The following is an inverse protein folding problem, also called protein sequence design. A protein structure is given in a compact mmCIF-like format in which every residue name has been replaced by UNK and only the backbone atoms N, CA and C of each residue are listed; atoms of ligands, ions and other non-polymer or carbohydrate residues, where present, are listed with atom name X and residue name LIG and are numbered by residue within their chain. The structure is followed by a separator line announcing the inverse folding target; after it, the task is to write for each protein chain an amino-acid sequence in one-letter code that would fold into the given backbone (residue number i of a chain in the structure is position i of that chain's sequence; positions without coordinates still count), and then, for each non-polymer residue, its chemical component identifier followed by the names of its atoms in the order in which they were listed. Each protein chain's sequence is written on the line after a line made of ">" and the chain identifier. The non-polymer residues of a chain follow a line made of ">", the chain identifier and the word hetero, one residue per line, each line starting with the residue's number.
data_IF_421557957955
#
_entry.id   IF_421557957955
#
_cell.length_a   1.000
_cell.length_b   1.000
_cell.length_c   1.000
_cell.angle_alpha   90.00
_cell.angle_beta   90.00
_cell.angle_gamma   90.00
#
_symmetry.space_group_name_H-M   'P 1'
#
loop_
_entity.id
_entity.type
_entity.pdbx_description
1 polymer ?
#
# COMPACT_ATOMS: atom_id res chain seq x y z
N UNK A 1 31.51 -13.68 85.22
CA UNK A 1 31.18 -12.54 84.86
C UNK A 1 30.54 -13.22 83.25
N UNK A 2 29.75 -13.68 82.56
CA UNK A 2 29.95 -13.75 80.89
C UNK A 2 29.84 -12.49 80.77
N UNK A 3 30.98 -12.30 79.63
CA UNK A 3 30.76 -10.66 78.53
C UNK A 3 30.04 -11.54 76.74
N UNK A 4 28.86 -11.95 76.92
CA UNK A 4 28.37 -11.37 75.69
C UNK A 4 28.81 -10.85 74.83
N UNK A 5 29.77 -10.96 73.44
CA UNK A 5 29.31 -10.46 72.28
C UNK A 5 28.45 -10.04 71.97
N UNK A 6 27.75 -8.76 71.28
CA UNK A 6 26.72 -8.57 70.32
C UNK A 6 27.08 -9.20 68.92
N UNK A 7 26.45 -10.11 68.30
CA UNK A 7 26.83 -10.49 67.19
C UNK A 7 26.48 -9.88 65.57
N UNK A 8 27.67 -10.05 65.15
CA UNK A 8 27.72 -9.36 64.27
C UNK A 8 27.28 -10.25 62.78
N UNK A 9 25.93 -10.60 63.12
CA UNK A 9 25.37 -11.37 61.90
C UNK A 9 24.69 -10.54 60.84
N UNK A 10 23.87 -9.16 61.06
CA UNK A 10 22.92 -8.41 60.34
C UNK A 10 23.27 -7.92 58.98
N UNK A 11 24.57 -7.79 58.40
CA UNK A 11 24.99 -6.96 57.77
C UNK A 11 25.50 -8.02 56.48
N UNK A 12 25.58 -9.01 56.79
CA UNK A 12 25.66 -10.54 55.88
C UNK A 12 24.62 -10.76 55.23
N UNK A 13 23.49 -11.07 55.83
CA UNK A 13 22.43 -11.30 55.31
C UNK A 13 21.54 -10.57 54.38
N UNK A 14 21.29 -9.29 54.72
CA UNK A 14 20.70 -8.31 54.51
C UNK A 14 22.03 -7.81 52.77
N UNK A 15 23.00 -7.55 52.97
CA UNK A 15 23.94 -7.98 51.53
C UNK A 15 23.53 -9.05 50.35
N UNK A 16 23.39 -10.69 50.85
CA UNK A 16 22.90 -11.39 50.52
C UNK A 16 20.99 -11.36 49.57
N UNK A 17 20.50 -10.84 50.80
CA UNK A 17 19.25 -10.75 50.35
C UNK A 17 18.89 -9.83 49.11
N UNK A 18 19.83 -8.04 49.44
CA UNK A 18 19.58 -7.28 48.48
C UNK A 18 20.50 -8.26 46.99
N UNK A 19 21.28 -8.78 46.68
CA UNK A 19 22.20 -9.80 46.03
C UNK A 19 20.75 -10.59 45.12
N UNK A 20 20.35 -11.36 46.12
CA UNK A 20 18.89 -12.04 45.12
C UNK A 20 17.86 -11.31 44.67
N UNK A 21 17.50 -10.24 45.67
CA UNK A 21 16.67 -9.14 44.99
C UNK A 21 17.20 -8.83 43.46
N UNK A 22 18.41 -8.40 43.06
CA UNK A 22 18.81 -7.84 41.96
C UNK A 22 19.05 -8.56 41.03
N UNK A 23 19.18 -9.92 41.42
CA UNK A 23 19.35 -11.23 40.61
C UNK A 23 18.00 -11.07 40.13
N UNK A 24 16.91 -10.86 40.74
CA UNK A 24 15.59 -11.52 40.30
C UNK A 24 15.17 -10.51 39.32
N UNK A 25 14.92 -9.03 39.83
CA UNK A 25 15.16 -7.89 38.86
C UNK A 25 15.67 -7.85 37.67
N UNK A 26 16.74 -8.42 37.76
CA UNK A 26 17.51 -8.88 36.32
C UNK A 26 16.91 -10.02 35.44
N UNK A 27 16.55 -10.68 36.17
CA UNK A 27 15.83 -12.10 35.62
C UNK A 27 14.61 -11.51 35.13
N UNK A 28 14.20 -10.34 35.96
CA UNK A 28 12.69 -10.05 35.05
C UNK A 28 12.87 -9.19 34.05
N UNK A 29 13.56 -8.37 34.31
CA UNK A 29 14.17 -7.40 32.65
C UNK A 29 14.70 -8.06 31.90
N UNK A 30 15.04 -8.93 31.88
CA UNK A 30 15.39 -10.01 31.04
C UNK A 30 14.11 -10.29 29.92
N UNK A 31 13.52 -11.16 30.54
CA UNK A 31 12.41 -11.89 30.40
C UNK A 31 11.39 -10.72 30.25
N UNK A 32 10.65 -9.82 30.83
CA UNK A 32 9.96 -8.35 29.94
C UNK A 32 10.61 -8.37 28.41
N UNK A 33 11.92 -7.94 28.41
CA UNK A 33 12.64 -7.29 27.18
C UNK A 33 12.79 -8.19 25.73
N UNK A 34 12.77 -9.58 26.58
CA UNK A 34 12.86 -10.76 24.92
C UNK A 34 11.01 -10.87 24.96
N UNK A 35 10.49 -11.01 25.85
CA UNK A 35 8.88 -10.69 25.65
C UNK A 35 8.08 -9.26 24.76
N UNK A 36 8.88 -8.33 24.85
CA UNK A 36 8.60 -7.38 24.04
C UNK A 36 9.17 -7.54 23.12
N UNK A 37 10.70 -7.93 22.49
CA UNK A 37 11.50 -8.08 21.59
C UNK A 37 10.76 -9.18 20.53
N UNK A 38 10.10 -9.86 21.00
CA UNK A 38 9.05 -10.94 20.47
C UNK A 38 8.00 -10.69 20.04
N UNK A 39 7.36 -9.86 20.79
CA UNK A 39 6.09 -9.66 20.19
C UNK A 39 6.55 -8.32 18.98
N UNK A 40 7.18 -7.28 18.98
CA UNK A 40 7.66 -6.68 18.09
C UNK A 40 7.74 -7.14 16.79
N UNK A 41 8.90 -8.43 16.67
CA UNK A 41 8.71 -8.89 15.64
C UNK A 41 7.48 -9.78 14.75
N UNK A 42 6.40 -10.20 15.98
CA UNK A 42 5.03 -10.96 15.33
C UNK A 42 4.49 -9.95 14.56
N UNK A 43 4.52 -8.37 15.34
CA UNK A 43 3.93 -7.31 14.62
C UNK A 43 4.34 -6.54 13.65
N UNK A 44 6.00 -6.64 13.31
CA UNK A 44 6.09 -6.29 12.31
C UNK A 44 5.71 -7.56 11.19
N UNK A 45 5.95 -9.00 11.48
CA UNK A 45 5.71 -10.19 10.54
C UNK A 45 4.49 -9.71 9.91
N UNK A 46 3.25 -9.58 10.56
CA UNK A 46 1.69 -9.39 10.54
C UNK A 46 1.96 -8.06 9.77
N UNK A 47 2.18 -7.04 9.87
CA UNK A 47 2.31 -5.66 9.24
C UNK A 47 2.76 -6.10 8.09
N UNK A 48 3.69 -7.12 7.52
CA UNK A 48 4.06 -7.34 6.14
C UNK A 48 3.29 -8.09 5.53
N UNK A 49 2.80 -9.27 6.62
CA UNK A 49 1.30 -10.26 6.06
C UNK A 49 0.12 -9.51 5.32
N UNK A 50 -0.36 -8.30 6.21
CA UNK A 50 -1.13 -7.41 6.03
C UNK A 50 -0.94 -6.52 4.50
N UNK A 51 -0.12 -6.20 4.68
CA UNK A 51 0.43 -4.83 3.39
C UNK A 51 0.39 -5.93 2.27
N UNK A 52 1.24 -7.38 2.26
CA UNK A 52 1.53 -8.10 0.67
C UNK A 52 -0.58 -8.69 0.48
N UNK A 53 -0.91 -8.97 1.41
CA UNK A 53 -2.54 -9.46 1.22
C UNK A 53 -3.19 -8.21 0.25
N UNK A 54 -3.01 -6.58 1.14
CA UNK A 54 -3.73 -5.81 0.14
C UNK A 54 -3.58 -5.00 -0.86
N UNK A 55 -2.14 -5.87 -1.25
CA UNK A 55 -1.09 -5.32 -2.71
C UNK A 55 -1.64 -6.52 -3.50
N UNK A 56 -1.72 -7.55 -2.97
CA UNK A 56 -2.48 -8.63 -3.81
C UNK A 56 -4.01 -8.61 -4.19
N UNK A 57 -4.53 -7.94 -3.12
CA UNK A 57 -6.11 -7.59 -3.47
C UNK A 57 -5.80 -5.82 -4.73
N UNK A 58 -5.21 -5.33 -4.63
CA UNK A 58 -5.25 -3.88 -5.61
C UNK A 58 -4.77 -4.74 -7.06
N UNK A 59 -3.92 -5.57 -7.11
CA UNK A 59 -3.32 -5.84 -8.31
C UNK A 59 -4.69 -6.66 -9.04
N UNK A 60 -5.45 -7.67 -8.38
CA UNK A 60 -6.06 -8.37 -8.56
C UNK A 60 -7.89 -7.69 -8.85
N UNK A 61 -7.83 -6.96 -7.91
CA UNK A 61 -9.08 -6.20 -8.23
C UNK A 61 -8.80 -5.22 -9.83
N UNK A 62 -7.79 -4.51 -9.32
CA UNK A 62 -7.36 -3.45 -10.83
C UNK A 62 -7.62 -3.94 -12.29
N UNK A 63 -6.72 -5.66 -11.59
CA UNK A 63 -6.67 -5.94 -13.29
C UNK A 63 -8.16 -7.00 -13.50
N UNK A 64 -9.08 -6.99 -12.69
CA UNK A 64 -10.47 -7.83 -12.96
C UNK A 64 -11.02 -6.62 -13.70
N UNK A 65 -10.99 -5.39 -13.54
CA UNK A 65 -11.56 -4.35 -14.33
C UNK A 65 -12.05 -4.40 -15.80
N UNK A 66 -10.74 -5.01 -16.09
CA UNK A 66 -10.64 -5.04 -17.89
C UNK A 66 -10.50 -6.57 -18.39
N UNK A 67 -11.39 -7.05 -18.13
CA UNK A 67 -11.48 -8.80 -17.74
C UNK A 67 -12.53 -8.59 -18.86
N UNK A 68 -12.52 -8.93 -20.10
CA UNK A 68 -13.97 -8.70 -21.09
C UNK A 68 -14.36 -10.08 -21.68
N UNK A 69 -14.46 -10.78 -20.82
CA UNK A 69 -15.37 -12.44 -21.18
C UNK A 69 -16.18 -11.81 -22.74
N UNK A 70 -16.69 -10.95 -23.23
CA UNK A 70 -17.53 -11.00 -24.36
C UNK A 70 -16.35 -10.78 -25.57
N UNK A 71 -15.28 -10.47 -25.35
CA UNK A 71 -14.00 -10.09 -26.30
C UNK A 71 -14.16 -8.82 -27.32
N UNK A 72 -15.58 -7.82 -25.79
CA UNK A 72 -15.75 -7.09 -26.96
C UNK A 72 -14.85 -5.97 -26.96
N UNK A 73 -14.52 -4.75 -27.97
CA UNK A 73 -13.84 -3.61 -27.64
C UNK A 73 -13.52 -2.68 -26.83
N UNK A 74 -12.92 -2.46 -26.38
CA UNK A 74 -13.17 -1.53 -25.05
C UNK A 74 -13.60 -0.41 -25.13
N UNK A 75 -13.43 0.23 -26.23
CA UNK A 75 -14.17 1.85 -26.38
C UNK A 75 -15.76 1.23 -26.70
N UNK A 76 -16.04 0.20 -27.26
CA UNK A 76 -17.57 -0.62 -27.60
C UNK A 76 -17.77 -0.97 -25.71
N UNK A 77 -17.39 -1.16 -24.77
CA UNK A 77 -17.81 -1.70 -24.08
C UNK A 77 -18.18 -0.53 -23.21
N UNK A 78 -17.37 0.32 -22.85
CA UNK A 78 -17.60 1.78 -22.12
C UNK A 78 -18.41 2.97 -22.63
N UNK A 79 -19.20 2.43 -24.07
CA UNK A 79 -20.32 3.73 -24.61
C UNK A 79 -21.15 3.35 -23.69
N UNK A 80 -21.49 2.03 -23.19
CA UNK A 80 -22.73 1.85 -21.73
C UNK A 80 -22.34 2.07 -20.84
N UNK A 81 -23.16 3.84 -20.29
CA UNK A 81 -22.56 3.99 -18.70
C UNK A 81 -22.31 2.73 -17.18
N UNK A 82 -23.09 2.24 -17.50
CA UNK A 82 -23.36 1.15 -16.41
C UNK A 82 -21.76 0.35 -16.66
N UNK A 83 -21.26 -0.27 -17.19
CA UNK A 83 -20.32 -1.00 -18.31
C UNK A 83 -19.14 -0.15 -17.84
N UNK A 84 -18.94 1.53 -17.99
CA UNK A 84 -18.24 2.37 -17.27
C UNK A 84 -17.82 2.70 -16.20
N UNK A 85 -19.36 2.74 -14.96
CA UNK A 85 -19.04 3.12 -13.82
C UNK A 85 -18.54 1.30 -13.22
N UNK A 86 -18.60 0.26 -13.78
CA UNK A 86 -18.06 -0.80 -13.50
C UNK A 86 -15.96 -0.67 -12.99
N UNK A 87 -15.69 0.06 -14.44
CA UNK A 87 -14.26 0.61 -14.56
C UNK A 87 -13.88 1.06 -13.31
N UNK A 88 -14.57 2.52 -13.62
CA UNK A 88 -14.77 3.99 -12.54
C UNK A 88 -14.29 3.37 -11.00
N UNK A 89 -15.56 2.67 -10.54
CA UNK A 89 -15.48 1.74 -9.32
C UNK A 89 -14.43 0.93 -8.91
N UNK A 90 -14.29 -0.02 -10.08
CA UNK A 90 -13.04 -0.71 -9.36
C UNK A 90 -11.84 -0.41 -9.26
N UNK A 91 -11.33 0.57 -10.30
CA UNK A 91 -10.23 1.54 -10.05
C UNK A 91 -10.07 1.68 -8.92
N UNK A 92 -11.17 3.08 -8.00
CA UNK A 92 -11.37 3.50 -7.11
C UNK A 92 -10.96 2.60 -6.00
N UNK A 93 -11.62 1.27 -6.04
CA UNK A 93 -11.52 0.40 -5.25
C UNK A 93 -10.28 -0.35 -5.11
N UNK A 94 -9.68 -0.57 -6.44
CA UNK A 94 -7.95 -0.61 -5.99
C UNK A 94 -7.21 -0.08 -5.10
N UNK A 95 -7.51 1.15 -5.90
CA UNK A 95 -6.61 1.95 -5.23
C UNK A 95 -6.68 2.07 -3.47
N UNK A 96 -7.95 1.59 -3.24
CA UNK A 96 -8.36 1.96 -1.72
C UNK A 96 -7.11 0.47 -1.16
N UNK A 97 -7.22 -0.72 -1.78
CA UNK A 97 -6.27 -1.65 -0.92
C UNK A 97 -5.38 -1.24 -1.08
N UNK A 98 -4.19 -0.52 -1.95
CA UNK A 98 -2.98 -0.09 -2.54
C UNK A 98 -2.72 1.00 -1.40
N UNK A 99 -3.82 2.13 -0.80
CA UNK A 99 -3.77 2.78 0.56
C UNK A 99 -3.69 2.34 1.74
N UNK A 100 -4.29 0.93 1.87
CA UNK A 100 -4.09 0.20 2.83
C UNK A 100 -2.92 -0.46 2.92
N UNK A 101 -2.33 -0.84 2.03
CA UNK A 101 -0.90 -1.39 1.67
C UNK A 101 0.00 -0.67 2.42
N UNK A 102 0.18 0.89 2.12
CA UNK A 102 0.77 1.79 2.25
C UNK A 102 0.93 1.95 3.46
N UNK A 103 0.17 2.27 4.49
CA UNK A 103 -0.38 2.12 5.92
C UNK A 103 0.39 0.88 6.76
N UNK A 104 0.12 -0.15 6.26
CA UNK A 104 0.92 -1.19 6.99
C UNK A 104 2.27 -1.09 6.93
N UNK A 105 2.96 -1.00 5.39
CA UNK A 105 4.22 -0.51 4.90
C UNK A 105 4.96 0.60 5.78
N UNK A 106 4.53 2.00 5.78
CA UNK A 106 5.37 2.51 6.35
C UNK A 106 4.99 2.36 7.91
N UNK A 107 4.73 1.69 8.42
CA UNK A 107 5.10 0.86 10.04
C UNK A 107 6.39 -0.01 9.85
N UNK A 108 6.68 -0.55 8.59
CA UNK A 108 7.59 -1.78 8.55
C UNK A 108 8.64 -1.06 7.92
N UNK A 109 8.91 0.09 6.94
CA UNK A 109 9.62 0.84 6.63
C UNK A 109 9.64 2.07 6.58
N UNK A 110 10.67 2.33 7.58
CA UNK A 110 11.23 3.57 7.69
C UNK A 110 11.03 4.77 6.39
N UNK A 111 9.86 5.49 6.45
CA UNK A 111 9.67 6.87 6.01
C UNK A 111 9.25 6.89 4.84
N UNK A 112 9.86 5.92 3.57
CA UNK A 112 9.09 6.21 2.29
C UNK A 112 7.95 6.78 2.05
N UNK A 113 7.92 7.91 1.66
CA UNK A 113 6.31 8.12 1.02
C UNK A 113 5.74 7.24 0.00
N UNK A 114 4.33 7.31 0.36
CA UNK A 114 3.54 6.55 -1.06
C UNK A 114 1.86 7.28 -1.00
N UNK A 115 2.26 8.43 -1.73
CA UNK A 115 0.61 8.62 -2.37
C UNK A 115 1.17 9.57 -4.05
N UNK A 116 1.87 9.11 -4.70
CA UNK A 116 2.07 10.12 -5.91
C UNK A 116 1.52 9.96 -7.19
N UNK A 117 1.06 8.00 -7.28
CA UNK A 117 0.31 7.02 -8.04
C UNK A 117 -1.48 7.97 -7.95
N UNK A 118 -1.89 7.73 -6.78
CA UNK A 118 -3.34 7.85 -6.98
C UNK A 118 -3.77 9.58 -7.67
N UNK A 119 -2.66 10.42 -7.41
CA UNK A 119 -3.33 12.15 -7.86
C UNK A 119 -3.49 11.49 -9.45
N UNK A 120 -2.84 10.81 -10.22
CA UNK A 120 -2.52 10.87 -11.94
C UNK A 120 -4.19 9.93 -12.28
N UNK A 121 -4.05 8.86 -11.31
CA UNK A 121 -5.33 7.81 -11.32
C UNK A 121 -6.52 8.48 -11.02
N UNK A 122 -7.07 10.04 -10.30
CA UNK A 122 -8.15 10.58 -10.00
C UNK A 122 -8.19 11.72 -11.27
N UNK A 123 -7.41 11.91 -11.89
CA UNK A 123 -7.10 12.91 -12.99
C UNK A 123 -8.10 11.58 -13.99
N UNK A 124 -7.26 10.32 -14.31
CA UNK A 124 -8.25 9.93 -15.27
C UNK A 124 -9.47 9.16 -14.70
N UNK A 125 -10.01 8.91 -13.71
CA UNK A 125 -11.06 8.62 -13.08
C UNK A 125 -12.24 9.85 -13.30
N UNK A 126 -11.89 11.44 -13.07
CA UNK A 126 -12.22 12.55 -13.39
C UNK A 126 -12.65 12.48 -14.97
N UNK A 127 -12.02 12.23 -15.99
CA UNK A 127 -11.80 12.33 -17.04
C UNK A 127 -13.40 11.13 -17.51
N UNK A 128 -13.07 9.71 -17.08
CA UNK A 128 -14.06 9.03 -17.11
C UNK A 128 -14.79 9.38 -16.25
N UNK A 129 -15.35 10.00 -15.66
CA UNK A 129 -16.44 10.62 -14.98
C UNK A 129 -17.37 11.78 -15.82
N UNK A 130 -16.50 12.18 -16.76
CA UNK A 130 -17.21 13.28 -17.37
C UNK A 130 -17.55 12.85 -18.65
N UNK A 131 -17.06 11.77 -18.99
CA UNK A 131 -17.47 10.64 -19.78
C UNK A 131 -18.95 10.53 -19.68
N UNK A 132 -19.21 9.65 -18.79
CA UNK A 132 -20.02 8.88 -18.41
C UNK A 132 -21.47 9.81 -18.06
N UNK A 133 -21.33 10.93 -17.42
CA UNK A 133 -22.09 11.96 -17.26
C UNK A 133 -22.65 12.38 -18.62
N UNK A 134 -21.73 12.58 -19.52
CA UNK A 134 -21.67 12.94 -20.92
C UNK A 134 -23.53 11.79 -21.49
N UNK A 135 -22.61 10.60 -21.50
CA UNK A 135 -23.25 8.99 -22.29
C UNK A 135 -24.67 9.68 -21.18
N UNK A 136 -24.94 9.40 -19.99
CA UNK A 136 -26.03 9.67 -19.08
C UNK A 136 -27.05 10.61 -19.99
N UNK A 137 -26.52 11.69 -20.28
CA UNK A 137 -27.08 13.43 -20.63
C UNK A 137 -28.10 13.00 -21.94
N UNK A 138 -27.70 11.66 -22.54
CA UNK A 138 -28.34 11.52 -23.80
C UNK A 138 -27.93 13.05 -24.87
N UNK A 139 -27.16 13.44 -24.68
CA UNK A 139 -26.45 14.27 -25.72
C UNK A 139 -26.62 14.21 -27.48
N UNK A 140 -27.10 15.04 -28.23
CA UNK A 140 -26.79 14.20 -29.66
C UNK A 140 -25.58 14.45 -30.18
N UNK A 141 -25.09 15.81 -28.97
CA UNK A 141 -23.90 15.95 -29.73
C UNK A 141 -22.33 15.56 -29.40
N UNK A 142 -22.04 14.98 -30.21
CA UNK A 142 -20.60 14.29 -29.97
C UNK A 142 -19.53 14.76 -28.93
N UNK A 143 -19.10 13.67 -27.83
CA UNK A 143 -18.48 14.31 -26.71
C UNK A 143 -16.76 14.20 -27.29
N UNK A 144 -16.55 16.24 -27.03
CA UNK A 144 -15.57 16.72 -27.36
C UNK A 144 -14.46 15.98 -27.11
N UNK A 145 -13.99 15.53 -26.10
CA UNK A 145 -12.93 14.81 -25.38
C UNK A 145 -12.74 13.27 -25.21
N UNK A 146 -13.49 12.76 -26.23
CA UNK A 146 -13.44 11.30 -26.36
C UNK A 146 -12.08 10.44 -26.87
N UNK A 147 -10.95 11.20 -27.48
CA UNK A 147 -9.76 11.01 -27.86
C UNK A 147 -9.12 11.01 -26.37
N UNK A 148 -9.35 11.59 -25.48
CA UNK A 148 -8.66 11.49 -24.42
C UNK A 148 -9.25 10.66 -23.62
N UNK A 149 -10.39 10.03 -23.40
CA UNK A 149 -10.81 8.85 -23.05
C UNK A 149 -10.17 7.42 -23.21
N UNK A 150 -10.23 7.79 -24.91
CA UNK A 150 -9.54 6.26 -25.47
C UNK A 150 -7.93 5.98 -24.77
N UNK A 151 -6.94 7.93 -24.84
CA UNK A 151 -6.08 7.14 -24.50
C UNK A 151 -6.24 6.93 -22.64
N UNK A 152 -6.85 7.65 -21.70
CA UNK A 152 -6.75 7.33 -20.26
C UNK A 152 -7.23 5.52 -20.54
N UNK A 153 -8.09 5.20 -20.55
CA UNK A 153 -8.27 3.90 -21.08
C UNK A 153 -7.10 2.71 -21.49
N UNK A 154 -6.48 3.00 -22.30
CA UNK A 154 -4.94 2.53 -23.27
C UNK A 154 -3.69 2.57 -21.72
N UNK A 155 -3.99 3.67 -21.13
CA UNK A 155 -3.02 4.31 -20.09
C UNK A 155 -3.58 3.03 -18.69
N UNK A 156 -4.49 2.98 -18.63
CA UNK A 156 -5.34 2.27 -17.22
C UNK A 156 -5.05 0.52 -18.02
N UNK A 157 -4.88 0.37 -18.67
CA UNK A 157 -4.70 -1.26 -19.47
C UNK A 157 -3.20 -1.30 -19.53
N UNK A 158 -2.49 -0.26 -19.60
CA UNK A 158 -1.30 -0.45 -19.68
C UNK A 158 -0.91 -0.53 -18.16
N UNK A 159 -1.37 -0.17 -17.12
CA UNK A 159 -1.32 -0.55 -15.63
C UNK A 159 -1.67 -1.36 -15.21
N UNK A 160 -3.16 -2.18 -15.81
CA UNK A 160 -3.35 -3.19 -14.98
C UNK A 160 -2.67 -4.51 -15.89
N UNK A 161 -2.00 -4.72 -16.86
CA UNK A 161 -1.09 -5.11 -17.63
C UNK A 161 0.32 -5.47 -16.47
N UNK A 162 0.84 -4.39 -16.10
CA UNK A 162 1.83 -4.39 -15.52
C UNK A 162 1.68 -4.99 -13.89
N UNK A 163 0.22 -4.62 -13.55
CA UNK A 163 -0.04 -5.21 -12.17
C UNK A 163 -0.56 -6.77 -12.36
N UNK A 164 -1.04 -6.68 -13.54
CA UNK A 164 -0.90 -8.41 -13.34
C UNK A 164 0.16 -9.66 -13.64
N UNK A 165 1.20 -8.90 -14.15
CA UNK A 165 2.67 -9.14 -14.64
C UNK A 165 3.43 -10.00 -12.75
N UNK A 166 3.21 -8.17 -12.49
CA UNK A 166 3.34 -8.71 -10.93
C UNK A 166 2.83 -9.61 -9.92
N UNK A 167 1.44 -9.93 -10.13
CA UNK A 167 0.81 -10.62 -9.87
C UNK A 167 1.21 -12.17 -10.10
N UNK A 168 1.04 -12.16 -11.23
CA UNK A 168 1.50 -13.90 -11.59
C UNK A 168 2.83 -13.93 -11.07
N UNK A 169 4.09 -13.81 -11.43
CA UNK A 169 5.31 -13.45 -10.72
C UNK A 169 5.36 -13.84 -9.07
N UNK A 170 4.08 -13.81 -8.58
CA UNK A 170 4.52 -13.55 -7.28
C UNK A 170 5.10 -12.37 -6.59
N UNK A 171 5.88 -11.52 -7.26
CA UNK A 171 6.74 -10.06 -7.29
C UNK A 171 5.82 -9.41 -6.09
N UNK A 172 5.03 -10.44 -4.61
CA UNK A 172 4.37 -9.81 -3.75
C UNK A 172 4.99 -8.91 -2.74
N UNK A 173 6.53 -8.98 -3.00
CA UNK A 173 7.07 -7.77 -2.23
C UNK A 173 6.39 -6.18 -2.92
N UNK A 174 5.84 -5.64 -1.90
CA UNK A 174 5.05 -4.35 -2.14
C UNK A 174 6.35 -3.69 -3.58
N UNK A 175 5.54 -3.13 -4.71
CA UNK A 175 5.80 -2.07 -5.78
C UNK A 175 5.19 -1.35 -5.32
N UNK A 176 6.66 -0.09 -5.22
CA UNK A 176 6.44 1.38 -4.64
C UNK A 176 6.15 2.53 -5.92
N UNK A 177 5.57 3.75 -5.30
CA UNK A 177 5.26 4.26 -6.25
C UNK A 177 6.42 4.76 -7.10
N UNK A 178 7.68 4.07 -6.75
CA UNK A 178 9.41 4.43 -7.20
C UNK A 178 8.97 3.60 -8.30
N UNK A 179 8.69 2.22 -7.89
CA UNK A 179 8.55 1.14 -9.50
C UNK A 179 7.91 1.31 -10.50
N UNK A 180 6.51 2.17 -9.86
CA UNK A 180 5.76 2.64 -10.78
C UNK A 180 5.87 3.66 -11.63
N UNK A 181 6.77 4.52 -11.47
CA UNK A 181 7.20 5.55 -11.98
C UNK A 181 8.49 5.19 -13.49
N UNK A 182 9.28 4.12 -12.69
CA UNK A 182 10.67 3.58 -13.10
C UNK A 182 9.95 2.86 -14.71
N UNK A 183 8.63 1.82 -14.09
CA UNK A 183 8.28 1.05 -15.40
C UNK A 183 7.44 0.99 -15.85
N UNK A 184 6.61 1.77 -15.34
CA UNK A 184 5.04 2.37 -16.49
C UNK A 184 4.61 3.64 -16.33
N UNK A 185 4.94 4.66 -15.55
CA UNK A 185 5.08 5.88 -16.12
C UNK A 185 5.63 6.01 -17.32
N UNK A 186 6.50 6.40 -17.43
CA UNK A 186 6.95 6.42 -19.17
C UNK A 186 6.80 5.81 -20.27
N UNK A 187 5.48 4.95 -20.47
CA UNK A 187 4.92 4.34 -21.26
C UNK A 187 3.15 4.98 -21.66
N UNK A 188 3.23 5.91 -20.82
CA UNK A 188 1.68 6.45 -20.21
C UNK A 188 1.71 7.65 -21.49
N UNK A 189 0.64 7.87 -22.13
CA UNK A 189 0.43 8.47 -23.18
C UNK A 189 -0.21 9.54 -22.92
N UNK A 190 -0.71 9.18 -21.83
CA UNK A 190 -1.68 10.62 -21.50
C UNK A 190 -1.15 12.18 -20.95
N UNK A 191 -2.18 12.89 -21.56
CA UNK A 191 -1.17 14.60 -21.55
C UNK A 191 -1.39 15.17 -19.82
N UNK A 192 -2.11 14.34 -19.26
CA UNK A 192 -2.33 14.44 -17.88
C UNK A 192 -0.97 14.21 -17.08
N UNK A 193 -0.06 13.67 -17.63
CA UNK A 193 1.32 13.49 -16.88
C UNK A 193 2.18 14.44 -16.89
N UNK A 194 2.07 15.53 -18.08
CA UNK A 194 2.75 16.44 -18.48
C UNK A 194 2.54 17.31 -17.36
N UNK A 195 1.82 17.73 -16.27
CA UNK A 195 1.11 18.66 -15.46
C UNK A 195 2.20 18.29 -13.72
N UNK A 196 2.28 17.13 -13.89
CA UNK A 196 2.55 17.15 -12.26
C UNK A 196 3.53 16.51 -11.44
N UNK A 197 5.00 16.12 -12.44
CA UNK A 197 6.22 16.08 -12.04
C UNK A 197 7.34 16.58 -13.38
N UNK A 198 8.48 17.45 -12.67
CA UNK A 198 9.98 17.62 -13.47
C UNK A 198 10.44 17.10 -12.37
N UNK A 199 11.12 15.80 -12.63
CA UNK A 199 11.99 15.45 -12.09
C UNK A 199 13.33 16.23 -12.25
N UNK A 200 13.45 16.54 -11.09
CA UNK A 200 14.96 17.33 -10.85
C UNK A 200 16.05 16.10 -11.19
N UNK A 201 16.32 16.24 -11.92
CA UNK A 201 17.75 14.92 -12.28
C UNK A 201 18.94 15.82 -11.83
N UNK A 202 18.90 16.10 -10.09
CA UNK A 202 20.00 16.64 -9.91
C UNK A 202 20.90 15.24 -9.31
N UNK A 203 22.02 14.64 -9.95
CA UNK A 203 22.80 14.23 -10.00
C UNK A 203 24.07 15.53 -8.82
#
# INVERSE_FOLDING_TARGET
>A
MKVVMPATIKSSFLGKLLAYALCFLIIISLGINAYQYKMLISERKNDINMSEDFMSNHAATFSNVFYNPENIAIMEYINNPDKLSVIIEGVQLAESYYMAASKFQAIALSGKSIMQSGVLLNDYLNELRSYRTYLESNSKEPYGNIKQVAIVIKDLQTISNWLMEKYKNKELKVYTDENFYKEVYPKLESDVKSYRFTFSSED
#
